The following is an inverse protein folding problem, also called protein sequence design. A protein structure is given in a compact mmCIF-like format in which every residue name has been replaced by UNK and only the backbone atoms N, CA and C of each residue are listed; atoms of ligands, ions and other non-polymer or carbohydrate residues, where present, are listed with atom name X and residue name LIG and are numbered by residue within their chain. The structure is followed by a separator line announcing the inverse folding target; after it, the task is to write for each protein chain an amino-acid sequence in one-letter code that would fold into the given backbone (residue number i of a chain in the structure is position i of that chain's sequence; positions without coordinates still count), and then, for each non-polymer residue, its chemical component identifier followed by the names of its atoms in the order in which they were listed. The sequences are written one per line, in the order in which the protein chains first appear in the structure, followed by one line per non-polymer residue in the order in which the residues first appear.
data_IF_678488915750
#
_entry.id   IF_678488915750
#
_cell.length_a   1.000
_cell.length_b   1.000
_cell.length_c   1.000
_cell.angle_alpha   90.00
_cell.angle_beta   90.00
_cell.angle_gamma   90.00
#
_symmetry.space_group_name_H-M   'P 1'
#
loop_
_entity.id
_entity.type
_entity.pdbx_description
1 polymer ?
#
# COMPACT_ATOMS: atom_id res chain seq x y z
N UNK A 1 27.17 20.00 10.21
CA UNK A 1 25.71 19.45 9.87
C UNK A 1 24.93 20.00 8.54
N UNK A 2 25.46 19.20 7.47
CA UNK A 2 24.40 19.09 6.17
C UNK A 2 22.55 19.33 7.28
N UNK A 3 22.03 20.07 6.95
CA UNK A 3 20.74 20.14 7.30
C UNK A 3 19.53 19.02 6.22
N UNK A 4 18.92 17.93 6.67
CA UNK A 4 18.26 16.92 6.28
C UNK A 4 17.37 17.64 5.44
N UNK A 5 16.80 17.08 4.15
CA UNK A 5 15.91 18.17 3.67
C UNK A 5 14.53 17.43 4.86
N UNK A 6 13.30 18.43 4.77
CA UNK A 6 11.67 17.94 4.92
C UNK A 6 11.46 16.77 3.90
N UNK A 7 10.65 15.91 4.16
CA UNK A 7 9.87 15.54 3.35
C UNK A 7 8.37 15.63 4.32
N UNK A 8 7.29 15.08 3.87
CA UNK A 8 5.79 15.08 4.29
C UNK A 8 5.04 13.70 4.51
N UNK A 9 4.84 13.14 5.40
CA UNK A 9 3.70 12.37 4.95
C UNK A 9 2.54 12.19 5.17
N UNK A 10 1.08 11.76 4.57
CA UNK A 10 0.23 11.84 4.73
C UNK A 10 -0.20 10.50 4.78
N UNK A 11 -0.71 10.03 6.10
CA UNK A 11 -1.37 8.60 5.98
C UNK A 11 -2.60 8.77 6.22
N UNK A 12 -3.46 7.61 5.88
CA UNK A 12 -4.79 7.42 6.62
C UNK A 12 -5.26 6.29 5.77
N UNK A 13 -6.63 5.49 6.57
CA UNK A 13 -7.34 4.72 5.83
C UNK A 13 -7.85 5.20 4.38
N UNK A 14 -8.47 4.43 3.64
CA UNK A 14 -9.17 4.62 2.50
C UNK A 14 -10.43 5.50 2.82
N UNK A 15 -10.51 6.07 2.18
CA UNK A 15 -11.72 7.74 2.21
C UNK A 15 -11.46 8.65 3.24
N UNK A 16 -10.49 8.38 3.52
CA UNK A 16 -9.47 9.53 4.78
C UNK A 16 -9.80 11.27 4.38
N UNK A 17 -9.55 10.96 3.22
CA UNK A 17 -9.26 12.68 2.45
C UNK A 17 -8.01 13.07 2.19
N UNK A 18 -6.96 12.15 1.93
CA UNK A 18 -5.45 12.44 2.44
C UNK A 18 -5.12 12.84 0.81
N UNK A 19 -6.01 12.66 -0.29
CA UNK A 19 -5.09 13.38 -1.81
C UNK A 19 -5.68 14.84 -1.88
N UNK A 20 -6.73 14.83 -1.04
CA UNK A 20 -7.48 16.74 -0.85
C UNK A 20 -6.85 17.46 -0.54
N UNK A 21 -6.35 17.09 1.16
CA UNK A 21 -5.21 17.36 1.75
C UNK A 21 -4.15 17.38 1.20
N UNK A 22 -3.44 16.39 0.46
CA UNK A 22 -2.16 16.64 0.01
C UNK A 22 -2.28 18.05 -1.71
N UNK A 23 -3.05 17.85 -2.37
CA UNK A 23 -3.46 18.79 -3.53
C UNK A 23 -3.67 20.26 -2.43
N UNK A 24 -4.51 20.31 -1.64
CA UNK A 24 -4.47 21.77 -1.04
C UNK A 24 -3.29 22.28 -0.22
N UNK A 25 -2.09 21.29 0.10
CA UNK A 25 -1.00 21.62 0.65
C UNK A 25 -0.40 22.23 -0.54
N UNK A 26 -0.10 21.58 -2.14
CA UNK A 26 0.30 21.82 -2.93
C UNK A 26 0.07 22.81 -3.50
N UNK A 27 -1.43 23.43 -3.49
CA UNK A 27 -1.43 25.02 -3.78
C UNK A 27 -0.55 26.04 -2.78
N UNK A 28 -0.56 25.74 -2.09
CA UNK A 28 0.29 26.70 -0.88
C UNK A 28 2.11 26.65 -1.31
N UNK A 29 2.37 25.46 -1.16
CA UNK A 29 3.83 25.36 -1.25
C UNK A 29 4.26 24.34 -2.26
N UNK A 30 5.03 24.93 -3.14
CA UNK A 30 5.60 24.15 -4.34
C UNK A 30 6.06 22.47 -3.70
N UNK A 31 5.41 21.65 -4.48
CA UNK A 31 5.62 20.46 -3.64
C UNK A 31 5.43 19.03 -4.95
N UNK A 32 5.72 17.75 -4.79
CA UNK A 32 5.51 17.07 -5.61
C UNK A 32 4.79 16.03 -4.59
N UNK A 33 4.15 14.83 -5.21
CA UNK A 33 3.46 14.06 -4.41
C UNK A 33 4.24 12.40 -5.59
N UNK A 34 4.59 11.75 -3.74
CA UNK A 34 4.87 10.29 -3.73
C UNK A 34 4.19 9.50 -3.82
N UNK A 35 3.25 8.80 -4.47
CA UNK A 35 2.10 7.87 -3.99
C UNK A 35 2.76 6.16 -3.13
N UNK A 36 2.09 6.27 -1.90
CA UNK A 36 2.57 5.56 -1.09
C UNK A 36 1.32 4.10 -1.18
N UNK A 37 0.98 4.00 -2.38
CA UNK A 37 -0.38 2.85 -2.42
C UNK A 37 0.35 1.77 -3.56
N UNK A 38 0.07 0.47 -2.58
CA UNK A 38 0.75 -0.29 -3.61
C UNK A 38 -0.76 -1.36 -4.75
N UNK A 39 -1.77 -0.01 -5.05
CA UNK A 39 -2.26 -0.55 -6.10
C UNK A 39 -2.33 0.70 -7.57
N UNK A 40 -2.61 1.74 -6.56
CA UNK A 40 -1.80 3.05 -7.92
C UNK A 40 -0.78 2.83 -8.75
N UNK A 41 0.08 1.78 -8.55
CA UNK A 41 1.69 1.33 -9.28
C UNK A 41 1.04 1.01 -10.65
N UNK A 42 -0.85 0.11 -10.71
CA UNK A 42 -0.88 -0.61 -11.94
C UNK A 42 -1.24 0.30 -13.13
N UNK A 43 -0.52 0.30 -14.04
CA UNK A 43 -1.64 0.85 -15.41
C UNK A 43 -2.82 -0.09 -15.93
N UNK A 44 -3.75 0.70 -16.38
CA UNK A 44 -4.94 0.17 -16.19
C UNK A 44 -5.71 -0.09 -15.20
N UNK A 45 -5.56 0.41 -14.17
CA UNK A 45 -6.28 0.06 -12.84
C UNK A 45 -6.64 1.44 -12.27
N UNK A 46 -7.56 2.20 -12.72
CA UNK A 46 -7.37 3.04 -12.35
C UNK A 46 -8.79 3.62 -11.06
N UNK A 47 -10.34 2.74 -11.86
CA UNK A 47 -11.64 3.14 -11.45
C UNK A 47 -11.56 2.59 -10.01
N UNK A 48 -11.48 1.08 -10.34
CA UNK A 48 -11.29 0.71 -8.41
C UNK A 48 -10.04 1.00 -7.47
N UNK A 49 -9.35 1.36 -8.30
CA UNK A 49 -7.51 1.82 -7.35
C UNK A 49 -8.18 3.69 -6.53
N UNK A 50 -9.07 4.24 -7.39
CA UNK A 50 -9.69 5.51 -7.27
C UNK A 50 -8.06 6.45 -7.38
N UNK A 51 -7.47 5.96 -8.75
CA UNK A 51 -6.24 6.82 -8.89
C UNK A 51 -6.91 8.27 -9.24
N UNK A 52 -6.01 9.27 -9.21
CA UNK A 52 -6.22 10.71 -8.95
C UNK A 52 -6.14 11.32 -10.90
N UNK A 53 -7.72 11.80 -10.59
CA UNK A 53 -7.92 12.36 -12.14
C UNK A 53 -6.84 12.97 -12.86
N UNK A 54 -7.28 13.27 -14.20
CA UNK A 54 -5.97 14.27 -15.19
C UNK A 54 -6.38 15.39 -14.90
N UNK A 55 -6.87 15.88 -14.12
CA UNK A 55 -7.03 17.45 -13.84
C UNK A 55 -5.81 17.35 -12.64
N UNK A 56 -6.34 16.42 -11.20
CA UNK A 56 -5.33 16.36 -10.08
C UNK A 56 -4.27 15.72 -10.45
N UNK A 57 -3.59 15.19 -11.64
CA UNK A 57 -2.72 14.68 -12.12
C UNK A 57 -1.76 15.61 -12.89
N UNK A 58 -2.94 16.75 -13.60
CA UNK A 58 -2.38 17.96 -14.34
C UNK A 58 -1.36 19.07 -13.48
N UNK A 59 -2.65 19.16 -11.97
CA UNK A 59 -2.26 20.20 -11.19
C UNK A 59 -1.61 20.17 -10.14
N UNK A 60 -0.44 19.12 -10.04
CA UNK A 60 0.51 18.65 -9.12
C UNK A 60 1.11 17.27 -10.04
N UNK A 61 3.01 17.23 -10.19
CA UNK A 61 3.33 16.08 -10.16
C UNK A 61 3.02 14.74 -9.03
N UNK A 62 2.48 14.09 -9.45
CA UNK A 62 2.28 12.57 -8.75
C UNK A 62 3.64 11.65 -9.53
N UNK A 63 4.62 10.76 -8.35
CA UNK A 63 4.95 9.73 -9.13
C UNK A 63 4.38 8.33 -8.13
N UNK A 64 5.12 7.52 -8.72
CA UNK A 64 4.71 6.13 -8.00
C UNK A 64 3.45 5.66 -8.81
N UNK A 65 2.85 6.50 -9.50
CA UNK A 65 1.66 5.80 -10.46
C UNK A 65 1.59 5.48 -11.54
N UNK A 66 0.67 4.44 -11.98
CA UNK A 66 1.45 3.78 -13.86
C UNK A 66 2.52 3.32 -13.93
N UNK A 67 3.39 2.44 -13.16
CA UNK A 67 5.09 2.05 -13.53
C UNK A 67 4.63 1.09 -13.45
N UNK A 68 4.23 0.24 -13.40
CA UNK A 68 4.27 -1.14 -13.92
C UNK A 68 3.26 -1.59 -14.68
N UNK A 69 3.48 -3.12 -14.86
CA UNK A 69 2.29 -4.05 -15.65
C UNK A 69 1.31 -4.55 -14.82
N UNK A 70 -0.04 -5.17 -14.90
CA UNK A 70 -0.60 -5.86 -13.70
C UNK A 70 -0.27 -7.11 -13.88
N UNK A 71 0.59 -7.24 -14.52
CA UNK A 71 1.34 -9.02 -14.56
C UNK A 71 2.21 -8.94 -12.93
N UNK A 72 3.11 -7.01 -13.35
CA UNK A 72 4.26 -7.40 -12.37
C UNK A 72 4.13 -7.62 -10.95
N UNK A 73 5.41 -7.58 -9.77
CA UNK A 73 5.11 -7.21 -8.79
C UNK A 73 5.97 -5.77 -8.61
N UNK A 74 5.53 -4.94 -7.52
CA UNK A 74 5.75 -3.89 -6.84
C UNK A 74 6.13 -3.95 -5.29
N UNK A 75 7.65 -4.07 -4.78
CA UNK A 75 8.33 -4.64 -3.32
C UNK A 75 8.28 -3.57 -2.46
N UNK A 76 8.00 -3.81 -1.46
CA UNK A 76 8.61 -2.71 -0.14
C UNK A 76 10.27 -2.40 -0.71
N UNK A 77 10.99 -3.01 -1.24
CA UNK A 77 12.45 -2.92 -1.42
C UNK A 77 12.41 -1.68 -2.25
N UNK A 78 11.42 -2.22 -3.50
CA UNK A 78 11.77 -1.08 -4.79
C UNK A 78 11.08 0.41 -4.50
N UNK A 79 10.25 0.32 -3.66
CA UNK A 79 9.11 1.61 -3.34
C UNK A 79 10.18 2.03 -2.61
N UNK A 80 10.90 1.63 -1.41
CA UNK A 80 11.96 2.19 -0.58
C UNK A 80 13.50 2.90 -1.52
N UNK A 81 13.64 2.30 -2.42
CA UNK A 81 14.62 2.77 -3.35
C UNK A 81 14.09 3.63 -3.87
N UNK A 82 12.94 3.54 -4.41
CA UNK A 82 12.41 4.77 -5.96
C UNK A 82 12.08 6.27 -4.60
N UNK A 83 11.73 5.96 -3.48
CA UNK A 83 10.79 7.21 -2.62
C UNK A 83 12.33 7.42 -1.65
N UNK A 84 13.41 7.20 -1.74
CA UNK A 84 14.59 7.87 -1.50
C UNK A 84 15.43 8.23 -2.37
N UNK A 85 15.56 8.23 -4.12
CA UNK A 85 15.91 8.73 -4.99
C UNK A 85 14.68 9.94 -5.28
N UNK A 86 13.39 9.91 -5.30
CA UNK A 86 12.23 10.57 -5.62
C UNK A 86 12.39 11.87 -4.12
N UNK A 87 12.91 11.37 -3.21
CA UNK A 87 12.71 12.66 -1.88
C UNK A 87 14.14 13.43 -2.42
N UNK A 88 15.38 13.05 -2.95
CA UNK A 88 16.27 13.61 -3.56
C UNK A 88 16.05 14.69 -4.13
N UNK A 89 15.50 13.82 -5.72
CA UNK A 89 15.48 14.97 -6.76
C UNK A 89 14.77 15.99 -6.91
N UNK A 90 13.12 15.74 -5.94
CA UNK A 90 12.52 16.57 -5.49
C UNK A 90 13.04 17.77 -4.62
N UNK A 91 14.28 17.58 -3.35
CA UNK A 91 14.22 18.56 -3.02
C UNK A 91 15.19 19.17 -3.42
N UNK A 92 16.09 18.88 -4.47
CA UNK A 92 17.10 19.33 -5.37
C UNK A 92 16.31 19.92 -5.88
N UNK A 93 14.96 20.38 -6.21
CA UNK A 93 14.40 20.92 -7.40
C UNK A 93 13.71 22.60 -6.37
N UNK A 94 13.83 21.98 -5.16
CA UNK A 94 13.59 23.19 -4.05
C UNK A 94 12.04 22.57 -3.97
N UNK A 95 11.35 21.81 -4.51
CA UNK A 95 10.14 21.70 -3.70
C UNK A 95 10.26 20.07 -2.39
N UNK A 96 8.72 20.69 -1.96
CA UNK A 96 8.74 19.63 -0.86
C UNK A 96 7.91 18.11 -1.40
N UNK A 97 8.99 17.18 -0.96
CA UNK A 97 8.24 15.76 -1.24
C UNK A 97 6.94 15.58 -0.56
N UNK A 98 6.04 15.40 -1.15
CA UNK A 98 4.86 14.59 -0.39
C UNK A 98 4.41 13.40 -0.15
N UNK A 99 4.64 12.66 0.56
CA UNK A 99 4.26 11.25 0.86
C UNK A 99 2.83 10.67 1.16
N UNK A 100 1.95 10.08 -0.08
CA UNK A 100 0.58 10.48 0.50
C UNK A 100 0.28 8.92 0.15
N UNK A 101 -0.63 8.50 1.31
CA UNK A 101 -1.08 6.58 0.94
C UNK A 101 -1.26 6.20 1.91
N UNK A 102 -2.03 4.92 1.74
CA UNK A 102 -2.68 3.97 2.61
C UNK A 102 -1.67 2.52 2.66
N UNK A 103 -1.22 2.15 2.02
CA UNK A 103 0.28 1.39 2.52
C UNK A 103 1.25 1.31 3.91
N UNK A 104 0.53 0.95 4.55
CA UNK A 104 1.28 1.05 5.68
C UNK A 104 2.61 0.40 5.73
N UNK A 105 2.71 -0.96 5.33
CA UNK A 105 3.81 -1.85 5.16
C UNK A 105 4.77 -1.24 4.04
N UNK A 106 4.39 0.15 3.54
CA UNK A 106 5.24 1.33 2.77
C UNK A 106 6.29 1.90 3.19
N UNK A 107 5.27 2.74 4.47
CA UNK A 107 5.77 3.61 5.73
C UNK A 107 6.81 3.12 6.21
N UNK A 108 5.95 1.80 6.83
CA UNK A 108 7.43 0.86 8.00
C UNK A 108 8.76 1.02 7.16
N UNK A 109 8.62 -0.21 5.84
CA UNK A 109 9.66 -0.50 5.18
C UNK A 109 10.76 0.82 4.87
N UNK A 110 10.10 2.34 4.66
CA UNK A 110 10.87 3.16 4.46
C UNK A 110 11.62 3.50 6.01
N UNK A 111 10.88 3.28 7.03
CA UNK A 111 11.57 4.67 8.69
C UNK A 111 11.90 3.55 8.92
N UNK A 112 11.54 2.43 8.77
CA UNK A 112 12.64 1.06 9.38
C UNK A 112 14.22 0.55 8.83
N UNK A 113 14.03 0.91 7.66
CA UNK A 113 14.95 0.18 6.67
C UNK A 113 14.43 -0.76 5.90
N UNK A 114 14.86 -1.27 4.95
CA UNK A 114 14.80 -2.56 4.37
C UNK A 114 16.04 -3.39 5.19
N UNK A 115 15.65 -4.28 5.46
CA UNK A 115 16.24 -5.50 5.59
C UNK A 115 17.04 -6.31 4.50
N UNK A 116 18.34 -6.40 4.38
CA UNK A 116 18.99 -7.30 3.13
C UNK A 116 18.47 -8.27 2.87
N UNK A 117 17.10 -8.89 3.36
CA UNK A 117 16.84 -10.06 2.88
C UNK A 117 16.09 -10.32 1.13
N UNK A 118 16.81 -11.39 0.83
CA UNK A 118 16.97 -12.03 -0.67
C UNK A 118 15.70 -11.56 -1.20
N UNK A 119 15.64 -10.86 -2.62
CA UNK A 119 14.46 -10.77 -3.48
C UNK A 119 13.31 -11.65 -3.60
N UNK A 120 12.59 -11.58 -4.07
CA UNK A 120 11.56 -12.68 -4.26
C UNK A 120 11.62 -14.06 -5.26
N UNK A 121 12.11 -15.39 -5.41
CA UNK A 121 12.05 -15.87 -6.61
C UNK A 121 11.00 -16.38 -6.71
N UNK A 122 11.04 -16.69 -8.42
CA UNK A 122 9.68 -17.13 -8.69
C UNK A 122 10.20 -18.77 -8.81
N UNK A 123 11.26 -19.40 -8.95
CA UNK A 123 11.55 -20.60 -9.32
C UNK A 123 10.95 -21.16 -7.75
N UNK A 124 11.81 -20.63 -6.26
CA UNK A 124 11.97 -21.31 -5.24
C UNK A 124 10.22 -20.94 -5.10
N UNK A 125 9.29 -19.93 -5.29
CA UNK A 125 8.09 -20.19 -4.70
C UNK A 125 7.44 -20.82 -5.26
N UNK A 126 7.59 -21.27 -6.52
CA UNK A 126 6.88 -22.25 -7.05
C UNK A 126 7.04 -23.66 -6.88
N UNK A 127 8.30 -24.09 -6.48
CA UNK A 127 8.67 -24.99 -5.72
C UNK A 127 7.79 -25.33 -4.17
N UNK A 128 7.84 -24.30 -3.51
CA UNK A 128 7.44 -24.00 -2.23
C UNK A 128 5.69 -24.26 -2.53
N UNK A 129 5.26 -23.84 -3.30
CA UNK A 129 3.84 -23.74 -3.66
C UNK A 129 3.39 -25.39 -4.39
N UNK A 130 4.03 -25.74 -4.91
CA UNK A 130 4.02 -27.52 -5.17
C UNK A 130 4.00 -28.63 -3.78
N UNK A 131 4.72 -27.96 -2.82
CA UNK A 131 5.37 -28.86 -1.79
C UNK A 131 4.30 -28.64 -1.06
N UNK A 132 3.73 -27.08 -0.49
CA UNK A 132 2.34 -27.17 0.27
C UNK A 132 0.85 -27.92 -0.41
N UNK A 133 1.05 -27.42 -1.25
CA UNK A 133 -0.27 -28.35 -2.33
C UNK A 133 0.02 -29.83 -1.96
N UNK A 134 0.84 -30.61 -1.84
CA UNK A 134 1.14 -32.06 -1.55
C UNK A 134 0.93 -32.04 -0.01
N UNK A 135 1.59 -31.09 1.12
CA UNK A 135 1.74 -31.52 2.15
C UNK A 135 0.46 -30.48 3.28
N UNK A 136 0.31 -29.65 2.67
CA UNK A 136 -0.64 -28.66 3.60
C UNK A 136 0.31 -27.69 4.13
N UNK A 137 -0.22 -26.28 4.26
CA UNK A 137 0.26 -25.24 5.27
C UNK A 137 0.85 -25.55 6.39
N UNK A 138 -0.23 -26.33 7.24
CA UNK A 138 0.05 -26.67 8.67
C UNK A 138 1.97 -27.07 8.21
N UNK A 139 1.94 -28.42 7.80
CA UNK A 139 3.28 -28.73 7.47
C UNK A 139 4.11 -28.16 7.03
N UNK A 140 4.08 -26.93 6.43
CA UNK A 140 5.11 -25.83 5.86
C UNK A 140 5.41 -25.26 7.06
N UNK A 141 4.44 -25.17 7.97
CA UNK A 141 4.42 -24.62 9.39
C UNK A 141 5.88 -25.40 10.00
N UNK A 142 5.55 -26.60 10.16
CA UNK A 142 5.84 -27.39 11.26
C UNK A 142 7.42 -27.42 10.61
N UNK A 143 7.75 -27.47 9.17
CA UNK A 143 8.98 -26.94 8.57
C UNK A 143 9.67 -26.25 8.88
N UNK A 144 8.86 -24.77 8.96
CA UNK A 144 9.33 -23.22 9.81
C UNK A 144 9.66 -23.79 10.91
N UNK A 145 8.95 -24.26 11.43
CA UNK A 145 9.37 -24.17 13.01
C UNK A 145 10.56 -25.35 13.58
N UNK A 146 11.09 -26.42 12.87
CA UNK A 146 12.33 -26.44 12.41
C UNK A 146 13.70 -25.74 12.66
N UNK A 147 13.44 -24.66 11.33
CA UNK A 147 14.50 -24.03 10.66
C UNK A 147 14.40 -22.83 11.37
N UNK A 148 13.28 -21.99 12.11
CA UNK A 148 13.13 -20.89 12.43
C UNK A 148 12.12 -20.82 13.15
N UNK A 149 12.01 -21.16 14.59
CA UNK A 149 11.20 -21.49 15.81
C UNK A 149 10.69 -19.90 16.37
N UNK A 150 11.31 -18.58 16.32
CA UNK A 150 11.14 -17.29 16.65
C UNK A 150 10.26 -17.20 15.65
N UNK A 151 10.61 -17.16 14.10
CA UNK A 151 9.31 -17.16 13.15
C UNK A 151 8.11 -17.46 13.26
N UNK A 152 8.40 -18.78 13.14
CA UNK A 152 7.14 -19.57 13.29
C UNK A 152 5.86 -19.13 14.53
N UNK A 153 6.65 -19.00 15.71
CA UNK A 153 5.21 -18.89 16.45
C UNK A 153 4.79 -17.44 16.44
N UNK A 154 5.34 -16.76 15.57
CA UNK A 154 4.29 -15.66 15.55
C UNK A 154 3.16 -15.70 14.26
N UNK A 155 3.35 -16.66 13.83
CA UNK A 155 2.87 -16.98 12.15
C UNK A 155 1.45 -18.17 12.75
N UNK A 156 0.11 -18.29 12.23
CA UNK A 156 -0.42 -18.73 12.47
C UNK A 156 -0.46 -20.32 11.07
N UNK A 157 -0.29 -21.73 11.53
CA UNK A 157 -0.41 -22.15 10.76
C UNK A 157 -0.77 -22.13 9.23
N UNK A 158 -1.64 -22.17 8.99
CA UNK A 158 -2.24 -21.44 7.68
C UNK A 158 -2.12 -20.06 7.09
N UNK A 159 -1.13 -19.54 7.70
CA UNK A 159 -0.65 -18.07 6.90
C UNK A 159 -0.01 -18.25 5.87
N UNK A 160 -0.12 -18.72 4.57
CA UNK A 160 0.58 -19.30 3.39
C UNK A 160 1.35 -18.30 3.06
N UNK A 161 1.34 -17.10 3.00
CA UNK A 161 2.18 -16.43 2.35
C UNK A 161 3.44 -16.15 3.01
N UNK A 162 3.26 -15.59 4.62
CA UNK A 162 5.07 -15.39 5.24
C UNK A 162 5.02 -16.70 5.96
N UNK A 163 4.23 -17.71 5.74
CA UNK A 163 5.19 -19.29 5.70
C UNK A 163 5.98 -19.28 4.98
N UNK A 164 5.80 -19.23 3.37
CA UNK A 164 6.13 -18.95 2.17
C UNK A 164 7.50 -17.84 2.24
N UNK A 165 7.34 -17.44 2.77
CA UNK A 165 8.55 -16.34 2.52
C UNK A 165 9.10 -16.44 3.44
N UNK A 166 9.15 -17.01 4.91
CA UNK A 166 10.02 -17.05 5.46
C UNK A 166 11.09 -18.26 4.83
N UNK A 167 10.42 -19.48 4.55
CA UNK A 167 11.23 -20.39 3.82
C UNK A 167 12.23 -20.06 2.46
N UNK A 168 11.46 -19.20 2.15
CA UNK A 168 11.98 -18.48 0.88
C UNK A 168 13.36 -18.20 1.18
N UNK A 169 13.63 -17.21 2.00
CA UNK A 169 14.61 -16.60 2.55
C UNK A 169 15.71 -17.59 2.98
N UNK A 170 14.85 -18.30 3.76
CA UNK A 170 15.83 -19.78 4.30
C UNK A 170 17.03 -20.21 2.89
N UNK A 171 15.99 -20.64 1.75
CA UNK A 171 16.43 -21.91 0.65
C UNK A 171 17.40 -20.67 0.09
N UNK A 172 17.10 -19.28 -0.05
CA UNK A 172 18.10 -18.46 -0.87
C UNK A 172 19.18 -17.94 0.05
N UNK A 173 19.70 -18.04 1.69
CA UNK A 173 20.25 -17.38 2.21
C UNK A 173 20.89 -18.24 3.28
N UNK A 174 20.22 -19.32 2.90
CA UNK A 174 20.69 -20.43 3.94
C UNK A 174 20.80 -20.13 5.46
N UNK A 175 20.36 -18.78 6.16
CA UNK A 175 20.02 -18.26 7.22
C UNK A 175 18.30 -17.68 7.75
N UNK A 176 18.08 -17.94 8.67
CA UNK A 176 16.72 -18.08 9.72
C UNK A 176 16.38 -16.25 9.00
N UNK A 177 14.86 -16.20 9.19
CA UNK A 177 14.77 -15.21 8.99
C UNK A 177 14.40 -14.19 9.95
N UNK A 178 14.74 -14.68 10.65
CA UNK A 178 14.94 -14.22 12.40
C UNK A 178 16.05 -13.89 12.77
N UNK A 179 17.09 -14.36 12.05
CA UNK A 179 18.60 -14.13 12.48
C UNK A 179 19.24 -13.03 11.38
N UNK A 180 17.91 -13.17 10.25
CA UNK A 180 18.66 -11.55 9.59
C UNK A 180 17.76 -10.39 9.98
N UNK A 181 16.47 -10.58 10.32
CA UNK A 181 16.18 -9.68 11.18
C UNK A 181 16.62 -8.81 12.77
N UNK A 182 17.01 -10.11 13.54
CA UNK A 182 18.19 -9.37 14.67
C UNK A 182 19.15 -8.72 13.97
N UNK A 183 20.22 -8.84 13.02
CA UNK A 183 21.21 -8.20 12.24
C UNK A 183 20.74 -6.63 11.50
N UNK A 184 19.69 -6.38 12.33
CA UNK A 184 19.11 -5.12 11.26
C UNK A 184 20.04 -4.03 11.66
N UNK A 185 20.56 -2.97 11.67
CA UNK A 185 21.13 -1.51 11.83
C UNK A 185 19.54 -0.76 11.21
N UNK A 186 19.06 -0.11 12.46
CA UNK A 186 18.08 0.80 11.58
C UNK A 186 19.18 2.26 10.84
N UNK A 187 18.81 2.46 9.60
CA UNK A 187 19.56 3.54 8.94
C UNK A 187 18.27 4.68 9.20
N UNK A 188 19.09 5.24 9.33
CA UNK A 188 18.30 6.60 9.44
C UNK A 188 18.12 6.98 7.92
N UNK A 189 16.98 7.82 8.03
CA UNK A 189 16.41 8.32 6.47
C UNK A 189 17.42 9.75 6.51
N UNK A 190 18.19 9.73 5.26
CA UNK A 190 18.53 10.75 4.92
C UNK A 190 17.76 12.14 4.31
N UNK A 191 16.58 12.37 5.06
CA UNK A 191 15.54 13.51 5.15
C UNK A 191 14.81 13.23 6.69
N UNK A 192 14.69 14.45 6.96
CA UNK A 192 13.47 14.46 8.27
C UNK A 192 12.21 14.27 7.67
N UNK A 193 11.40 13.52 8.38
CA UNK A 193 9.85 12.93 7.99
C UNK A 193 8.87 13.38 9.21
N UNK A 194 8.31 14.20 8.56
CA UNK A 194 6.82 15.21 9.43
C UNK A 194 5.45 14.32 9.17
N UNK A 195 4.94 13.59 10.09
CA UNK A 195 4.17 12.34 9.82
C UNK A 195 3.06 12.58 10.42
N UNK A 196 1.85 13.06 9.38
CA UNK A 196 0.39 13.30 9.06
C UNK A 196 -0.25 12.13 9.38
N UNK A 197 -1.20 11.66 10.39
CA UNK A 197 -2.47 10.33 10.06
C UNK A 197 -3.97 11.39 10.31
N UNK A 198 -4.13 11.08 9.48
CA UNK A 198 -5.67 10.99 9.26
C UNK A 198 -6.47 10.07 9.78
N UNK A 199 -6.99 10.17 10.52
CA UNK A 199 -7.63 8.96 11.29
C UNK A 199 -9.04 9.82 11.69
N UNK A 200 -10.21 8.55 11.51
CA UNK A 200 -11.70 9.29 11.54
C UNK A 200 -11.76 8.96 13.16
N UNK A 201 -12.40 9.95 13.82
CA UNK A 201 -13.16 10.08 15.64
C UNK A 201 -14.44 9.07 15.45
N UNK A 202 -15.16 8.99 14.50
CA UNK A 202 -16.30 7.52 13.92
C UNK A 202 -15.51 6.84 13.19
N UNK A 203 -15.68 5.64 13.13
CA UNK A 203 -15.67 5.00 12.23
C UNK A 203 -16.83 4.65 11.18
N UNK A 204 -18.13 4.38 12.16
CA UNK A 204 -19.59 4.30 11.57
C UNK A 204 -19.72 5.28 10.13
N UNK A 205 -19.09 7.06 10.69
CA UNK A 205 -18.77 7.97 9.58
C UNK A 205 -17.88 7.02 7.94
N UNK A 206 -17.07 6.73 8.36
CA UNK A 206 -15.89 6.42 7.68
C UNK A 206 -16.33 5.42 6.90
N UNK A 207 -16.91 3.96 7.27
CA UNK A 207 -17.69 3.01 6.76
C UNK A 207 -19.14 3.56 5.73
N UNK A 208 -19.24 4.81 6.05
CA UNK A 208 -20.31 5.29 5.24
C UNK A 208 -19.92 5.96 3.70
N UNK A 209 -19.21 6.54 4.18
CA UNK A 209 -17.76 6.85 2.82
C UNK A 209 -17.52 5.65 1.44
N UNK A 210 -16.76 4.55 2.92
CA UNK A 210 -16.51 3.53 2.01
C UNK A 210 -17.51 3.05 0.98
N UNK A 211 -18.64 3.07 1.69
CA UNK A 211 -19.95 2.47 0.87
C UNK A 211 -20.04 3.52 -0.19
N UNK A 212 -20.19 4.47 0.03
CA UNK A 212 -20.56 5.56 -1.14
C UNK A 212 -19.20 5.28 -2.13
N UNK A 213 -18.02 5.94 -1.84
CA UNK A 213 -17.16 5.60 -2.83
C UNK A 213 -17.08 4.39 -3.19
N UNK A 214 -17.50 3.19 -2.92
CA UNK A 214 -17.88 1.90 -3.86
C UNK A 214 -18.71 1.59 -4.64
N UNK A 215 -20.14 2.20 -4.54
CA UNK A 215 -20.93 2.45 -5.17
C UNK A 215 -20.44 3.57 -6.59
N UNK A 216 -20.14 4.26 -6.17
CA UNK A 216 -19.64 5.34 -7.39
C UNK A 216 -18.63 4.68 -8.13
N UNK A 217 -18.10 3.67 -7.44
CA UNK A 217 -17.49 2.61 -8.44
C UNK A 217 -17.53 2.26 -9.53
N UNK A 218 -18.87 1.47 -9.08
CA UNK A 218 -20.19 0.73 -10.26
C UNK A 218 -21.09 1.33 -10.64
N UNK A 219 -21.09 2.97 -10.05
CA UNK A 219 -22.16 3.55 -11.26
C UNK A 219 -21.38 3.88 -12.61
N UNK A 220 -21.84 3.64 -13.97
CA UNK A 220 -21.76 3.97 -15.25
C UNK A 220 -21.01 5.57 -15.29
N UNK A 221 -20.23 5.60 -15.60
CA UNK A 221 -19.40 7.23 -15.54
C UNK A 221 -18.42 6.91 -17.03
N UNK A 222 -18.26 7.76 -17.70
CA UNK A 222 -17.82 8.46 -19.23
C UNK A 222 -16.37 7.79 -19.28
N UNK A 223 -15.54 7.15 -18.37
CA UNK A 223 -14.84 5.86 -18.84
C UNK A 223 -15.22 4.73 -18.28
N UNK A 224 -16.22 4.38 -18.37
CA UNK A 224 -16.81 2.85 -17.51
C UNK A 224 -16.98 2.97 -16.15
N UNK A 225 -17.22 1.76 -15.26
CA UNK A 225 -16.89 1.13 -14.22
C UNK A 225 -16.15 0.56 -13.90
N UNK A 226 -15.99 0.00 -12.69
CA UNK A 226 -15.09 -0.83 -11.96
C UNK A 226 -15.32 -2.02 -12.68
N UNK A 227 -16.61 -2.66 -12.99
CA UNK A 227 -16.55 -4.15 -13.65
C UNK A 227 -16.36 -3.90 -15.53
N UNK A 228 -16.18 -2.53 -16.31
CA UNK A 228 -16.00 -2.55 -17.08
C UNK A 228 -14.45 -2.36 -17.62
N UNK A 229 -13.51 -1.84 -16.44
CA UNK A 229 -12.53 -1.70 -16.06
C UNK A 229 -11.67 -3.27 -15.98
N UNK A 230 -12.42 -4.00 -15.60
CA UNK A 230 -11.74 -5.53 -14.72
C UNK A 230 -12.40 -6.35 -16.14
N UNK A 231 -13.51 -5.72 -16.98
CA UNK A 231 -13.67 -6.41 -18.35
C UNK A 231 -12.17 -6.44 -18.66
N UNK A 232 -11.92 -5.61 -19.22
CA UNK A 232 -10.79 -4.90 -20.33
C UNK A 232 -9.65 -5.56 -19.80
N UNK A 233 -9.46 -5.78 -18.11
CA UNK A 233 -8.19 -6.43 -17.54
C UNK A 233 -8.45 -7.88 -18.26
N UNK A 234 -9.69 -8.53 -18.12
CA UNK A 234 -9.50 -10.25 -18.50
C UNK A 234 -9.50 -10.26 -20.14
N UNK A 235 -9.62 -9.48 -20.94
CA UNK A 235 -9.91 -9.85 -22.12
C UNK A 235 -8.35 -9.64 -22.78
N UNK A 236 -7.19 -9.07 -21.64
CA UNK A 236 -5.75 -9.16 -22.28
C UNK A 236 -5.20 -10.67 -22.29
N UNK A 237 -6.40 -11.89 -21.40
CA UNK A 237 -6.16 -13.07 -21.54
C UNK A 237 -4.91 -13.61 -20.73
N UNK A 238 -3.98 -12.99 -19.94
CA UNK A 238 -2.42 -12.96 -19.00
C UNK A 238 -2.77 -12.83 -17.80
N UNK A 239 -3.70 -12.59 -17.22
CA UNK A 239 -4.15 -11.64 -15.82
C UNK A 239 -5.01 -12.81 -15.37
N UNK A 240 -5.03 -13.40 -13.84
CA UNK A 240 -5.44 -14.39 -13.29
C UNK A 240 -5.81 -13.81 -11.83
N UNK A 241 -6.85 -14.59 -10.96
CA UNK A 241 -6.59 -14.03 -9.09
C UNK A 241 -5.50 -14.61 -8.26
N UNK A 242 -4.84 -14.97 -8.85
CA UNK A 242 -3.48 -15.37 -7.96
C UNK A 242 -2.55 -13.96 -7.75
N UNK A 243 -2.86 -13.04 -9.00
CA UNK A 243 -1.55 -11.64 -9.23
C UNK A 243 -1.53 -11.19 -8.44
N UNK A 244 -1.32 -9.75 -7.52
CA UNK A 244 -1.28 -9.16 -6.55
C UNK A 244 -2.03 -8.01 -7.31
N UNK A 245 -2.31 -7.99 -8.85
CA UNK A 245 -3.18 -6.43 -9.10
C UNK A 245 -4.12 -7.56 -8.68
N UNK A 246 -4.80 -8.42 -9.47
CA UNK A 246 -6.01 -8.68 -9.48
C UNK A 246 -6.77 -9.34 -7.84
N UNK A 247 -5.90 -9.00 -6.94
CA UNK A 247 -6.08 -9.83 -5.60
C UNK A 247 -6.52 -8.07 -5.10
N UNK A 248 -6.29 -6.86 -5.87
CA UNK A 248 -6.58 -5.51 -4.94
C UNK A 248 -8.38 -5.83 -4.79
N UNK A 249 -8.46 -4.93 -3.46
CA UNK A 249 -10.20 -4.75 -2.99
C UNK A 249 -11.05 -4.27 -4.21
N UNK A 250 -11.95 -4.76 -4.55
CA UNK A 250 -13.03 -4.64 -5.60
C UNK A 250 -12.81 -5.17 -6.99
N UNK A 251 -11.20 -5.37 -7.26
CA UNK A 251 -10.49 -6.13 -8.83
C UNK A 251 -11.14 -7.54 -8.47
N UNK A 252 -10.37 -8.06 -7.19
CA UNK A 252 -11.25 -9.41 -7.24
C UNK A 252 -12.75 -9.98 -7.70
N UNK A 253 -13.37 -9.19 -6.07
CA UNK A 253 -14.89 -9.27 -6.34
C UNK A 253 -15.75 -9.30 -7.96
N UNK A 254 -15.18 -8.51 -8.48
CA UNK A 254 -15.73 -7.66 -10.29
C UNK A 254 -14.92 -9.23 -10.72
N UNK A 255 -13.93 -10.06 -10.96
CA UNK A 255 -13.35 -10.51 -11.21
C UNK A 255 -13.78 -11.90 -11.52
N UNK A 256 -14.66 -12.55 -9.77
CA UNK A 256 -15.50 -13.04 -9.57
C UNK A 256 -16.73 -13.30 -9.60
N UNK A 257 -17.05 -11.99 -10.09
CA UNK A 257 -18.87 -12.03 -10.51
C UNK A 257 -18.60 -12.29 -12.31
N UNK A 258 -17.45 -11.35 -13.05
CA UNK A 258 -17.13 -12.02 -14.25
C UNK A 258 -16.96 -13.64 -14.62
N UNK A 259 -16.95 -13.94 -14.01
CA UNK A 259 -16.40 -15.30 -13.72
C UNK A 259 -18.20 -15.94 -13.55
N UNK A 260 -18.91 -15.60 -12.98
CA UNK A 260 -20.18 -16.41 -12.52
C UNK A 260 -19.98 -17.23 -11.30
N UNK A 261 -19.31 -16.92 -10.33
CA UNK A 261 -19.08 -17.38 -9.12
C UNK A 261 -19.79 -16.72 -8.23
N UNK A 262 -19.88 -15.51 -8.16
CA UNK A 262 -20.74 -14.53 -7.40
C UNK A 262 -21.98 -13.71 -8.20
N UNK A 263 -23.01 -13.27 -7.30
CA UNK A 263 -24.09 -12.16 -8.42
C UNK A 263 -23.36 -11.11 -7.92
N UNK A 264 -23.96 -10.33 -8.40
CA UNK A 264 -23.65 -8.80 -8.30
C UNK A 264 -23.55 -7.92 -7.26
N UNK A 265 -25.00 -8.26 -6.31
CA UNK A 265 -25.28 -8.15 -4.96
C UNK A 265 -24.21 -8.69 -4.10
N UNK A 266 -23.68 -9.59 -4.05
CA UNK A 266 -22.18 -10.48 -3.21
C UNK A 266 -21.20 -9.81 -3.79
N UNK A 267 -21.07 -9.58 -5.03
CA UNK A 267 -19.85 -8.56 -5.58
C UNK A 267 -19.67 -7.68 -5.16
N UNK A 268 -20.94 -6.22 -4.88
CA UNK A 268 -20.89 -5.33 -4.17
C UNK A 268 -20.84 -5.32 -2.39
N UNK A 269 -21.50 -6.03 -1.84
CA UNK A 269 -21.31 -6.37 -0.32
C UNK A 269 -19.69 -6.71 0.13
N UNK A 270 -19.54 -7.55 -0.41
CA UNK A 270 -17.97 -8.56 -0.25
C UNK A 270 -16.77 -7.22 -0.73
N UNK A 271 -17.19 -6.69 -1.72
CA UNK A 271 -16.53 -5.44 -2.00
C UNK A 271 -16.38 -4.42 -1.05
N UNK A 272 -17.21 -3.92 -0.58
CA UNK A 272 -17.53 -2.71 0.70
C UNK A 272 -16.87 -3.89 2.16
N UNK A 273 -17.29 -4.87 2.35
CA UNK A 273 -16.90 -5.89 3.49
C UNK A 273 -15.23 -5.57 3.28
N UNK A 274 -14.49 -6.43 2.15
CA UNK A 274 -13.39 -5.95 2.57
C UNK A 274 -12.84 -4.82 2.48
N UNK A 275 -13.45 -3.79 2.07
CA UNK A 275 -12.67 -2.10 1.94
C UNK A 275 -12.55 -2.00 3.27
N UNK A 276 -13.68 -2.32 4.13
CA UNK A 276 -13.75 -2.49 5.58
C UNK A 276 -12.78 -2.30 6.45
N UNK A 277 -12.23 -4.26 6.02
CA UNK A 277 -11.31 -4.86 6.13
C UNK A 277 -10.34 -3.75 6.40
N UNK A 278 -9.69 -3.57 4.84
CA UNK A 278 -8.11 -2.86 4.42
C UNK A 278 -8.68 -1.92 5.29
N UNK A 279 -9.75 -0.94 5.67
CA UNK A 279 -9.31 0.36 6.23
C UNK A 279 -9.21 -0.10 7.64
N UNK A 280 -9.53 -1.13 8.14
CA UNK A 280 -9.26 -1.26 9.83
C UNK A 280 -7.51 -1.69 10.23
N UNK A 281 -7.65 -2.43 9.20
CA UNK A 281 -5.87 -2.69 8.95
C UNK A 281 -4.88 -1.76 9.28
N UNK A 282 -5.19 -0.90 8.18
CA UNK A 282 -4.57 0.46 7.81
C UNK A 282 -4.45 1.22 9.44
N UNK A 283 -5.64 1.42 9.94
CA UNK A 283 -5.73 1.94 11.51
C UNK A 283 -5.11 0.96 12.31
N UNK A 284 -4.97 0.25 12.55
CA UNK A 284 -4.40 -0.90 13.50
C UNK A 284 -2.60 -0.72 12.85
N UNK A 285 -2.18 -0.29 11.90
CA UNK A 285 -0.93 -0.08 11.44
C UNK A 285 -0.45 1.33 12.16
N UNK A 286 -1.44 2.11 11.62
CA UNK A 286 -1.06 3.51 12.36
C UNK A 286 -1.04 3.80 13.60
N UNK A 287 -1.75 2.82 14.16
CA UNK A 287 -1.46 3.33 15.95
C UNK A 287 -0.32 2.61 16.19
N UNK A 288 0.45 1.56 15.39
CA UNK A 288 1.53 1.57 16.00
C UNK A 288 3.27 2.29 15.69
N UNK A 289 2.57 3.42 15.14
CA UNK A 289 3.69 4.74 14.38
C UNK A 289 3.35 5.66 15.38
N UNK A 290 4.48 5.56 16.69
CA UNK A 290 4.13 6.35 17.80
C UNK A 290 4.26 8.06 17.37
N UNK A 291 5.19 8.71 16.09
CA UNK A 291 5.61 9.19 15.73
C UNK A 291 4.72 10.32 14.83
N UNK A 292 3.33 9.76 15.05
CA UNK A 292 2.60 10.67 14.24
C UNK A 292 1.34 11.54 14.73
N UNK A 293 1.69 13.02 13.76
CA UNK A 293 0.42 14.12 14.44
C UNK A 293 -1.16 13.38 14.10
N UNK A 294 -1.76 12.81 14.78
CA UNK A 294 -3.28 12.38 14.48
C UNK A 294 -4.08 13.71 14.07
N UNK A 295 -4.71 13.64 12.95
CA UNK A 295 -5.53 14.90 12.61
C UNK A 295 -7.06 13.90 12.61
N UNK A 296 -8.10 14.09 12.83
CA UNK A 296 -9.48 13.98 12.65
C UNK A 296 -9.82 14.60 11.21
N UNK A 297 -9.75 13.22 10.45
CA UNK A 297 -10.20 13.10 9.29
C UNK A 297 -12.26 13.59 8.70
N UNK A 298 -12.42 13.60 10.07
CA UNK A 298 -13.97 13.93 9.65
C UNK A 298 -14.47 15.29 10.48
N UNK A 299 -13.48 16.13 11.23
CA UNK A 299 -13.39 17.60 11.51
C UNK A 299 -13.21 17.94 10.49
N UNK A 300 -13.02 19.51 11.07
CA UNK A 300 -12.40 20.47 9.54
C UNK A 300 -11.53 20.11 9.01
N UNK A 301 -10.85 20.90 7.74
CA UNK A 301 -10.44 20.47 6.92
C UNK A 301 -9.00 20.57 7.52
N UNK A 302 -8.17 19.64 7.20
CA UNK A 302 -7.23 19.05 7.82
C UNK A 302 -5.67 19.76 7.18
N UNK A 303 -5.97 20.33 5.75
CA UNK A 303 -4.47 21.05 5.31
C UNK A 303 -4.23 22.43 5.89
N UNK A 304 -5.21 23.19 6.35
CA UNK A 304 -4.76 24.61 7.41
C UNK A 304 -3.70 23.75 8.82
N UNK A 305 -3.95 23.28 9.50
CA UNK A 305 -3.44 22.21 10.28
C UNK A 305 -1.85 21.78 9.94
N UNK A 306 -1.84 21.18 9.11
CA UNK A 306 -0.94 20.51 7.71
C UNK A 306 0.19 21.42 8.15
N UNK A 307 -0.51 22.64 6.92
CA UNK A 307 0.53 23.73 6.64
C UNK A 307 1.04 24.42 7.69
N UNK A 308 0.16 24.96 8.75
CA UNK A 308 1.02 25.66 9.70
C UNK A 308 2.06 24.90 10.60
N UNK A 309 2.08 23.59 10.79
CA UNK A 309 3.45 22.53 11.08
C UNK A 309 4.18 22.89 10.29
N UNK A 310 3.72 21.98 8.86
CA UNK A 310 5.45 22.03 7.75
C UNK A 310 5.48 23.55 7.56
N UNK A 311 5.46 25.03 8.17
CA UNK A 311 5.92 26.44 7.71
C UNK A 311 6.65 26.42 8.54
N UNK A 312 6.16 25.82 10.11
CA UNK A 312 7.17 25.89 11.22
C UNK A 312 8.52 25.10 11.17
N UNK A 313 8.14 23.91 10.30
CA UNK A 313 9.94 23.33 10.16
C UNK A 313 10.45 23.56 8.84
N UNK A 314 9.86 24.48 8.11
CA UNK A 314 10.58 25.07 6.89
C UNK A 314 11.36 26.54 7.29
N UNK A 315 10.99 27.12 8.25
CA UNK A 315 11.43 28.44 8.91
C UNK A 315 12.96 28.23 9.41
#
# INVERSE_FOLDING_TARGET
MSIKPLAVAIMGPTASGKTASALAIAERIPAEIISVDSALVYRGMDIGTAKPTKEELAAVPHHLIDIIDPLDSYSVAQFRKDTLRLVEEISARGKLPLLVGGTMLYFKGLADGLDDLPGADPEVRAALDQEAARLGWPAMHARLAAIDPETAARLAPADSQRIQRALEIYTLSGKPMSELLALRDKTELPFDLLSFALEPSDRAVLHKRILRRFDIMLEQGPNGNLITEVEALRQRGDLHLGLPSIRCVGYRQAWEYLDGTIDYATMRETGIIATRQLAKRQLTWLRSMPERVVIDCLGPDPAPIMLAQISARLA
#
